data_IF_540765977621
#
_entry.id   IF_540765977621
#
_cell.length_a   1.000
_cell.length_b   1.000
_cell.length_c   1.000
_cell.angle_alpha   90.00
_cell.angle_beta   90.00
_cell.angle_gamma   90.00
#
_symmetry.space_group_name_H-M   'P 1'
#
loop_
_entity.id
_entity.type
_entity.pdbx_description
1 polymer ?
#
# COMPACT_ATOMS: atom_id res chain seq x y z
N UNK A 1 -27.20 -59.34 26.98
CA UNK A 1 -26.57 -57.96 27.07
C UNK A 1 -26.56 -57.68 25.87
N UNK A 2 -27.71 -56.26 26.11
CA UNK A 2 -27.82 -55.74 24.30
C UNK A 2 -27.46 -54.10 24.50
N UNK A 3 -26.45 -53.23 24.18
CA UNK A 3 -26.14 -52.09 24.39
C UNK A 3 -27.03 -51.20 23.28
N UNK A 4 -27.15 -50.15 23.74
CA UNK A 4 -28.72 -49.51 22.98
C UNK A 4 -27.60 -48.45 21.74
N UNK A 5 -28.65 -48.94 20.24
CA UNK A 5 -28.15 -48.04 19.11
C UNK A 5 -28.61 -46.46 19.54
N UNK A 6 -28.22 -45.78 20.48
CA UNK A 6 -28.70 -44.32 20.63
C UNK A 6 -27.48 -42.87 20.30
N UNK A 7 -26.70 -42.99 20.07
CA UNK A 7 -25.30 -42.58 20.13
C UNK A 7 -24.31 -42.00 18.02
N UNK A 8 -25.67 -42.04 17.55
CA UNK A 8 -25.24 -42.20 15.57
C UNK A 8 -25.76 -40.51 15.33
N UNK A 9 -26.98 -40.30 15.56
CA UNK A 9 -28.03 -39.38 14.58
C UNK A 9 -27.32 -37.57 15.30
N UNK A 10 -26.59 -37.62 16.50
CA UNK A 10 -26.03 -36.27 16.81
C UNK A 10 -25.06 -35.74 16.36
N UNK A 11 -24.30 -36.55 15.84
CA UNK A 11 -23.06 -35.94 14.68
C UNK A 11 -23.07 -35.93 13.73
N UNK A 12 -24.23 -36.36 12.66
CA UNK A 12 -24.75 -36.01 11.24
C UNK A 12 -25.24 -35.06 11.12
N UNK A 13 -26.15 -34.96 12.09
CA UNK A 13 -26.66 -33.29 12.03
C UNK A 13 -26.07 -31.91 11.79
N UNK A 14 -24.71 -32.24 12.70
CA UNK A 14 -23.51 -31.03 12.80
C UNK A 14 -23.15 -30.83 11.99
N UNK A 15 -22.48 -31.89 11.26
CA UNK A 15 -21.82 -31.82 9.94
C UNK A 15 -22.91 -31.62 8.90
N UNK A 16 -23.91 -31.85 9.15
CA UNK A 16 -24.71 -31.38 7.79
C UNK A 16 -25.24 -29.39 7.64
N UNK A 17 -25.06 -28.40 8.85
CA UNK A 17 -24.93 -27.62 9.05
C UNK A 17 -23.64 -26.72 8.47
N UNK A 18 -22.65 -27.04 8.12
CA UNK A 18 -21.11 -26.79 7.86
C UNK A 18 -21.74 -26.47 6.21
N UNK A 19 -22.65 -25.25 6.25
CA UNK A 19 -22.30 -24.12 5.29
C UNK A 19 -22.21 -24.57 3.70
N UNK A 20 -23.23 -24.03 3.17
CA UNK A 20 -22.98 -23.10 2.47
C UNK A 20 -23.03 -21.71 2.83
N UNK A 21 -21.64 -21.46 3.13
CA UNK A 21 -20.99 -19.98 3.09
C UNK A 21 -20.53 -20.23 1.85
N UNK A 22 -21.94 -19.15 1.09
CA UNK A 22 -21.10 -18.35 0.18
C UNK A 22 -20.07 -17.64 0.84
N UNK A 23 -18.68 -17.96 1.17
CA UNK A 23 -17.63 -17.41 1.07
C UNK A 23 -18.08 -16.10 0.58
N UNK A 24 -18.36 -15.22 1.51
CA UNK A 24 -19.11 -13.39 1.40
C UNK A 24 -17.65 -13.01 0.22
N UNK A 25 -18.25 -12.10 -1.06
CA UNK A 25 -17.61 -12.35 -2.17
C UNK A 25 -16.28 -11.23 -2.32
N UNK A 26 -16.46 -11.06 -0.70
CA UNK A 26 -15.00 -9.95 -0.23
C UNK A 26 -15.73 -9.53 1.21
N UNK A 27 -14.71 -8.92 2.05
CA UNK A 27 -15.24 -8.44 3.47
C UNK A 27 -15.43 -6.59 3.03
N UNK A 28 -16.39 -5.91 3.73
CA UNK A 28 -16.38 -4.54 3.67
C UNK A 28 -15.88 -4.73 5.38
N UNK A 29 -15.15 -3.54 5.83
CA UNK A 29 -14.40 -2.83 7.09
C UNK A 29 -15.08 -1.65 6.72
N UNK A 30 -14.78 -0.50 8.23
CA UNK A 30 -15.15 0.80 8.08
C UNK A 30 -13.75 1.12 9.17
N UNK A 31 -13.33 2.43 9.34
CA UNK A 31 -12.68 3.09 10.12
C UNK A 31 -13.31 4.18 10.31
N UNK A 32 -13.89 4.67 11.67
CA UNK A 32 -14.49 5.66 12.12
C UNK A 32 -13.92 7.17 12.77
N UNK A 33 -14.18 8.50 12.04
CA UNK A 33 -13.56 9.49 13.46
C UNK A 33 -15.26 10.37 13.53
N UNK A 34 -15.10 10.31 14.82
CA UNK A 34 -16.13 11.03 15.33
C UNK A 34 -17.52 10.23 14.81
N UNK A 35 -17.75 9.09 15.39
CA UNK A 35 -19.15 8.69 14.81
C UNK A 35 -18.92 8.27 12.99
N UNK A 36 -18.67 9.28 12.48
CA UNK A 36 -19.00 8.78 11.04
C UNK A 36 -17.66 8.05 10.08
N UNK A 37 -18.39 7.60 9.15
CA UNK A 37 -16.96 6.74 8.18
C UNK A 37 -16.04 7.17 7.87
N UNK A 38 -15.48 7.12 8.02
CA UNK A 38 -13.63 8.07 7.61
C UNK A 38 -13.38 7.21 6.46
N UNK A 39 -13.21 6.39 6.52
CA UNK A 39 -12.12 5.01 5.46
C UNK A 39 -13.11 4.06 5.73
N UNK A 40 -13.45 3.43 4.39
CA UNK A 40 -14.30 2.20 3.95
C UNK A 40 -13.36 0.82 3.33
N UNK A 41 -13.03 -0.30 3.77
CA UNK A 41 -11.92 -1.20 3.20
C UNK A 41 -13.29 -2.25 2.51
N UNK A 42 -12.49 -2.22 1.36
CA UNK A 42 -12.84 -4.28 0.60
C UNK A 42 -11.89 -4.60 0.89
N UNK A 43 -11.53 -6.00 1.13
CA UNK A 43 -10.74 -7.00 1.28
C UNK A 43 -11.01 -7.96 0.67
N UNK A 44 -10.53 -8.33 -0.45
CA UNK A 44 -10.86 -8.99 -1.96
C UNK A 44 -10.40 -10.54 -1.08
N UNK A 45 -11.35 -11.73 -1.21
CA UNK A 45 -10.51 -13.05 -0.87
C UNK A 45 -9.90 -13.34 -2.37
N UNK A 46 -9.37 -14.82 -2.04
CA UNK A 46 -8.85 -15.58 -3.36
C UNK A 46 -9.22 -15.54 -4.73
N UNK A 47 -9.15 -15.20 -4.92
CA UNK A 47 -9.84 -15.33 -6.67
C UNK A 47 -10.33 -14.25 -7.17
N UNK A 48 -10.41 -13.42 -6.16
CA UNK A 48 -11.04 -12.11 -6.21
C UNK A 48 -10.47 -10.99 -6.55
N UNK A 49 -11.08 -10.04 -7.84
CA UNK A 49 -10.52 -8.78 -8.22
C UNK A 49 -8.67 -9.16 -8.46
N UNK A 50 -8.35 -10.10 -8.64
CA UNK A 50 -7.50 -10.88 -8.69
C UNK A 50 -6.00 -11.23 -8.08
N UNK A 51 -6.97 -11.40 -6.55
CA UNK A 51 -6.33 -11.26 -5.31
C UNK A 51 -5.83 -13.00 -4.96
N UNK A 52 -4.42 -13.54 -4.91
CA UNK A 52 -4.01 -14.96 -5.65
C UNK A 52 -3.87 -15.21 -3.88
N UNK A 53 -4.47 -14.97 -2.52
CA UNK A 53 -4.50 -15.47 -1.24
C UNK A 53 -5.79 -15.09 -0.58
N UNK A 54 -6.21 -15.25 0.20
CA UNK A 54 -7.13 -14.42 1.28
C UNK A 54 -6.18 -14.60 2.36
N UNK A 55 -6.31 -12.96 2.88
CA UNK A 55 -5.45 -11.96 3.73
C UNK A 55 -6.19 -12.30 5.37
N UNK A 56 -5.72 -13.02 6.27
CA UNK A 56 -5.91 -13.49 7.26
C UNK A 56 -6.72 -12.56 8.10
N UNK A 57 -7.79 -12.87 8.74
CA UNK A 57 -7.94 -12.25 9.79
C UNK A 57 -7.29 -10.89 10.92
N UNK A 58 -6.33 -11.79 11.16
CA UNK A 58 -5.55 -10.71 12.21
C UNK A 58 -4.98 -10.21 11.85
N UNK A 59 -4.58 -10.02 10.21
CA UNK A 59 -3.79 -9.32 9.00
C UNK A 59 -4.80 -7.56 8.92
N UNK A 60 -6.23 -8.42 8.68
CA UNK A 60 -7.25 -7.40 8.66
C UNK A 60 -7.43 -6.63 9.37
N UNK A 61 -7.33 -6.97 10.56
CA UNK A 61 -7.44 -6.35 12.13
C UNK A 61 -6.31 -5.30 11.62
N UNK A 62 -5.14 -6.16 11.89
CA UNK A 62 -3.81 -5.18 11.43
C UNK A 62 -4.18 -3.72 10.73
N UNK A 63 -4.44 -4.11 9.43
CA UNK A 63 -4.79 -3.19 8.90
C UNK A 63 -6.11 -1.87 8.99
N UNK A 64 -7.21 -1.95 9.30
CA UNK A 64 -7.89 -1.61 10.77
C UNK A 64 -7.18 -0.34 11.25
N UNK A 65 -6.45 -1.71 12.15
CA UNK A 65 -5.53 -0.97 13.38
C UNK A 65 -4.30 0.61 12.88
N UNK A 66 -4.26 -0.56 11.41
CA UNK A 66 -2.80 0.84 10.55
C UNK A 66 -3.97 1.87 10.57
N UNK A 67 -4.94 2.29 10.07
CA UNK A 67 -5.38 3.29 9.72
C UNK A 67 -6.18 4.20 10.20
N UNK A 68 -6.24 3.77 11.98
CA UNK A 68 -6.22 4.37 12.78
C UNK A 68 -6.08 5.67 13.51
N UNK A 69 -4.45 5.24 12.80
CA UNK A 69 -3.65 6.25 12.87
C UNK A 69 -3.74 7.51 11.99
N UNK A 70 -3.76 7.19 11.20
CA UNK A 70 -4.36 7.88 9.84
C UNK A 70 -5.60 8.95 9.41
N UNK A 71 -6.75 8.22 10.66
CA UNK A 71 -8.14 9.06 10.76
C UNK A 71 -7.42 10.23 12.23
N UNK A 72 -6.70 9.36 13.01
CA UNK A 72 -6.19 10.65 14.00
C UNK A 72 -5.95 11.72 13.56
N UNK A 73 -4.68 11.43 12.84
CA UNK A 73 -3.96 12.89 11.77
C UNK A 73 -4.72 13.83 11.14
N UNK A 74 -5.61 13.18 10.07
CA UNK A 74 -6.34 13.20 9.14
C UNK A 74 -7.46 13.90 9.44
N UNK A 75 -8.45 13.49 10.33
CA UNK A 75 -9.51 13.54 10.65
C UNK A 75 -9.64 14.62 11.01
N UNK A 76 -9.40 15.57 12.26
CA UNK A 76 -9.81 16.93 12.56
C UNK A 76 -9.78 17.87 11.67
N UNK A 77 -9.19 17.65 10.71
CA UNK A 77 -8.65 18.84 9.42
C UNK A 77 -9.18 18.61 8.13
N UNK A 78 -9.79 17.31 8.07
CA UNK A 78 -9.98 16.62 6.57
C UNK A 78 -11.59 17.15 7.13
N UNK A 79 -11.64 17.34 5.60
CA UNK A 79 -12.94 17.95 4.88
C UNK A 79 -14.14 16.99 4.21
N UNK A 80 -13.75 15.54 4.33
CA UNK A 80 -13.81 14.18 3.42
C UNK A 80 -15.60 13.86 3.74
N UNK A 81 -16.02 14.39 2.38
CA UNK A 81 -17.53 14.46 2.05
C UNK A 81 -18.16 13.13 2.24
N UNK A 82 -17.23 11.89 1.96
CA UNK A 82 -17.49 10.53 2.03
C UNK A 82 -16.15 10.06 2.67
N UNK A 83 -16.44 8.22 2.78
CA UNK A 83 -15.66 7.60 3.28
C UNK A 83 -14.84 7.21 2.25
N UNK A 84 -12.93 7.66 2.69
CA UNK A 84 -12.24 7.27 1.94
C UNK A 84 -12.00 6.26 1.73
N UNK A 85 -12.22 5.77 0.35
CA UNK A 85 -12.36 3.93 -0.05
C UNK A 85 -11.37 3.29 -0.57
N UNK A 86 -10.73 2.01 -0.35
CA UNK A 86 -9.79 1.54 0.37
C UNK A 86 -9.75 -0.29 -0.52
N UNK A 87 -9.24 -0.45 -1.85
CA UNK A 87 -8.99 -1.85 -2.23
C UNK A 87 -8.08 -2.68 -1.67
N UNK A 88 -8.34 -3.65 -0.96
CA UNK A 88 -7.13 -4.65 -0.43
C UNK A 88 -6.82 -5.91 -0.95
N UNK A 89 -6.08 -6.12 -1.79
CA UNK A 89 -5.29 -7.41 -2.54
C UNK A 89 -4.17 -7.83 -2.67
N UNK A 90 -4.11 -9.11 -2.39
CA UNK A 90 -3.15 -9.92 -2.08
C UNK A 90 -2.28 -10.32 -3.10
N UNK A 91 -1.06 -10.86 -2.84
CA UNK A 91 0.01 -11.32 -3.93
C UNK A 91 0.77 -12.26 -3.83
N UNK A 92 0.83 -13.30 -4.46
CA UNK A 92 1.94 -14.57 -4.02
C UNK A 92 3.18 -14.02 -4.82
N UNK A 93 4.22 -14.64 -3.86
CA UNK A 93 6.13 -14.11 -4.12
C UNK A 93 6.31 -12.75 -4.38
N UNK A 94 5.36 -11.77 -3.77
CA UNK A 94 5.73 -10.31 -3.79
C UNK A 94 6.21 -10.19 -2.32
N UNK A 95 7.01 -9.30 -2.69
CA UNK A 95 7.92 -9.52 -1.62
C UNK A 95 7.95 -8.48 -0.30
N UNK A 96 6.46 -7.22 -0.56
CA UNK A 96 6.36 -6.63 -0.17
C UNK A 96 4.97 -5.95 -0.18
N UNK A 97 4.50 -4.71 0.36
CA UNK A 97 3.17 -3.95 0.31
C UNK A 97 3.28 -2.59 -1.21
N UNK A 98 2.25 -2.69 -1.72
CA UNK A 98 2.84 -1.12 -2.20
C UNK A 98 0.88 -0.58 -2.11
N UNK A 99 0.86 0.54 -3.02
CA UNK A 99 0.09 1.13 -2.70
C UNK A 99 -0.24 1.96 -4.08
N UNK A 100 -1.27 2.82 -4.10
CA UNK A 100 -1.68 3.53 -5.89
C UNK A 100 -3.08 4.00 -5.43
N UNK A 101 -3.08 4.89 -6.11
CA UNK A 101 -4.56 6.15 -6.38
C UNK A 101 -5.07 5.90 -7.87
N UNK A 102 -6.27 5.61 -7.59
CA UNK A 102 -7.27 5.67 -8.70
C UNK A 102 -8.08 6.76 -8.84
N UNK A 103 -8.13 8.09 -9.59
CA UNK A 103 -8.90 8.93 -9.92
C UNK A 103 -9.89 8.88 -11.31
N UNK A 104 -10.91 9.32 -10.98
CA UNK A 104 -11.82 8.78 -12.08
C UNK A 104 -12.52 10.31 -12.70
N UNK A 105 -12.28 10.71 -13.86
CA UNK A 105 -13.34 12.25 -13.94
C UNK A 105 -14.26 10.75 -15.51
N UNK A 106 -15.57 10.82 -15.09
CA UNK A 106 -16.48 9.80 -15.68
C UNK A 106 -16.04 8.50 -15.69
N UNK A 107 -15.40 8.09 -16.68
CA UNK A 107 -14.72 6.36 -16.90
C UNK A 107 -13.19 6.59 -17.30
N UNK A 108 -13.28 8.31 -17.29
CA UNK A 108 -11.38 8.18 -17.57
C UNK A 108 -10.33 8.37 -16.61
N UNK A 109 -9.84 7.37 -16.23
CA UNK A 109 -8.66 7.77 -15.43
C UNK A 109 -7.69 8.95 -15.60
N UNK A 110 -7.53 9.60 -14.41
CA UNK A 110 -6.72 10.68 -14.50
C UNK A 110 -5.47 11.18 -13.35
N UNK A 111 -4.61 12.07 -13.69
CA UNK A 111 -3.47 11.85 -12.82
C UNK A 111 -3.63 12.68 -11.50
N UNK A 112 -4.57 12.99 -11.72
CA UNK A 112 -5.28 14.32 -10.06
C UNK A 112 -5.16 13.27 -8.89
N UNK A 113 -4.90 13.43 -7.66
CA UNK A 113 -4.99 12.83 -6.78
C UNK A 113 -6.38 13.10 -5.98
N UNK A 114 -7.20 12.62 -6.45
CA UNK A 114 -9.11 13.27 -5.97
C UNK A 114 -9.13 12.58 -4.57
N UNK A 115 -8.87 11.29 -4.32
CA UNK A 115 -8.78 10.95 -2.65
C UNK A 115 -7.68 12.38 -1.34
N UNK A 116 -7.07 12.66 -2.07
CA UNK A 116 -5.93 13.69 -1.16
C UNK A 116 -6.85 15.01 -0.97
N UNK A 117 -7.49 15.08 -2.51
CA UNK A 117 -8.39 16.50 -2.73
C UNK A 117 -10.04 16.12 -2.04
N UNK A 118 -10.50 15.25 -1.83
CA UNK A 118 -11.45 14.73 -1.77
C UNK A 118 -10.97 15.37 0.79
N UNK A 119 -10.23 14.86 0.84
CA UNK A 119 -9.57 14.75 2.21
C UNK A 119 -8.96 16.33 2.85
N UNK A 120 -8.68 16.95 1.84
CA UNK A 120 -7.89 18.16 2.41
C UNK A 120 -8.51 19.11 1.70
N UNK A 121 -9.30 19.44 0.29
CA UNK A 121 -10.21 20.51 -0.64
C UNK A 121 -11.57 20.28 -0.16
N UNK A 122 -12.38 18.92 0.46
CA UNK A 122 -13.54 18.44 0.68
C UNK A 122 -13.98 18.51 -0.91
N UNK A 123 -13.74 18.18 -1.98
CA UNK A 123 -14.05 17.55 -3.10
C UNK A 123 -14.63 16.43 -3.53
N UNK A 124 -16.21 16.55 -3.49
CA UNK A 124 -16.99 15.45 -3.79
C UNK A 124 -16.74 14.67 -4.62
N UNK A 125 -16.53 13.48 -4.57
CA UNK A 125 -16.61 12.33 -4.96
C UNK A 125 -17.71 11.47 -4.82
N UNK A 126 -17.88 10.77 -5.82
CA UNK A 126 -19.06 9.49 -6.05
C UNK A 126 -18.39 8.31 -5.34
N UNK A 127 -19.18 7.48 -4.59
CA UNK A 127 -18.70 6.37 -3.86
C UNK A 127 -18.84 5.22 -5.09
N UNK A 128 -17.77 4.27 -5.37
CA UNK A 128 -17.47 3.76 -5.64
C UNK A 128 -18.47 2.28 -5.00
N UNK A 129 -19.55 1.22 -5.62
CA UNK A 129 -19.89 0.17 -5.24
C UNK A 129 -18.46 -0.97 -5.46
N UNK A 130 -18.08 -0.95 -4.16
CA UNK A 130 -17.16 -2.20 -4.12
C UNK A 130 -16.79 -3.04 -4.46
N UNK A 131 -18.28 -4.21 -3.72
CA UNK A 131 -18.70 -5.16 -4.32
C UNK A 131 -18.97 -5.50 -5.31
N UNK A 132 -19.07 -4.35 -6.50
CA UNK A 132 -18.95 -4.89 -8.22
C UNK A 132 -17.79 -5.07 -8.70
N UNK A 133 -16.45 -5.12 -7.97
CA UNK A 133 -15.21 -5.99 -7.86
C UNK A 133 -14.93 -7.22 -7.21
N UNK A 134 -16.11 -7.69 -6.52
CA UNK A 134 -16.28 -8.63 -6.15
C UNK A 134 -16.14 -10.40 -7.03
N UNK A 135 -15.59 -11.04 -7.02
CA UNK A 135 -15.66 -12.20 -7.84
C UNK A 135 -15.56 -12.35 -9.53
N UNK A 136 -14.31 -10.94 -9.77
CA UNK A 136 -13.57 -10.68 -10.67
C UNK A 136 -12.26 -11.23 -11.11
N UNK A 137 -12.32 -12.48 -11.61
CA UNK A 137 -11.58 -13.23 -11.42
C UNK A 137 -10.19 -13.06 -12.63
N UNK A 138 -9.01 -12.40 -12.15
CA UNK A 138 -7.96 -12.79 -13.13
C UNK A 138 -6.76 -13.43 -13.05
N UNK A 139 -6.99 -13.87 -14.26
CA UNK A 139 -6.01 -15.20 -13.97
C UNK A 139 -4.79 -14.87 -13.59
N UNK A 140 -4.03 -15.81 -12.69
CA UNK A 140 -2.65 -15.84 -12.45
C UNK A 140 -1.50 -16.01 -13.56
N UNK A 141 -2.20 -16.81 -14.22
CA UNK A 141 -0.80 -17.04 -15.33
C UNK A 141 -0.77 -16.23 -16.73
N UNK A 142 -0.87 -14.72 -16.38
CA UNK A 142 -0.87 -13.65 -17.58
C UNK A 142 0.15 -13.05 -16.75
N UNK A 143 0.79 -11.82 -17.37
CA UNK A 143 2.11 -11.19 -17.18
C UNK A 143 1.36 -10.06 -16.19
N UNK A 144 2.17 -9.95 -15.30
CA UNK A 144 1.72 -8.91 -14.12
C UNK A 144 1.33 -7.54 -14.61
N UNK A 145 1.94 -7.04 -15.97
CA UNK A 145 1.36 -5.79 -16.33
C UNK A 145 -0.01 -6.00 -17.68
N UNK A 146 -0.23 -7.71 -17.91
CA UNK A 146 -1.52 -7.32 -18.52
C UNK A 146 -2.69 -7.31 -17.35
N UNK A 147 -1.93 -8.38 -15.75
CA UNK A 147 -2.63 -8.29 -14.70
C UNK A 147 -3.15 -6.68 -14.36
N UNK A 148 -2.74 -5.77 -14.21
CA UNK A 148 -2.92 -4.24 -13.51
C UNK A 148 -3.71 -3.94 -15.31
N UNK A 149 -3.36 -4.10 -16.17
CA UNK A 149 -4.13 -3.67 -17.34
C UNK A 149 -5.59 -3.93 -17.55
N UNK A 150 -6.03 -5.15 -16.85
CA UNK A 150 -7.30 -5.61 -17.05
C UNK A 150 -7.79 -4.57 -15.60
N UNK A 151 -7.32 -4.55 -14.29
CA UNK A 151 -7.36 -4.20 -12.86
C UNK A 151 -8.49 -3.26 -13.32
N UNK A 152 -7.39 -2.08 -14.30
CA UNK A 152 -7.66 -0.93 -14.56
C UNK A 152 -8.98 -0.73 -15.32
N UNK A 153 -9.09 -1.82 -16.30
CA UNK A 153 -10.25 -1.52 -17.17
C UNK A 153 -11.67 -1.67 -16.49
N UNK A 154 -11.58 -2.90 -15.47
CA UNK A 154 -12.98 -3.33 -14.60
C UNK A 154 -13.07 -2.01 -13.51
N UNK A 155 -12.02 -1.14 -13.19
CA UNK A 155 -12.03 -0.54 -12.42
C UNK A 155 -12.67 0.94 -13.11
N UNK A 156 -12.23 0.93 -13.93
CA UNK A 156 -12.95 1.96 -15.41
C UNK A 156 -14.53 2.08 -16.04
N UNK A 157 -14.65 0.53 -16.13
CA UNK A 157 -16.53 -0.02 -16.83
C UNK A 157 -17.30 -0.04 -15.49
N UNK A 158 -16.72 -0.46 -13.82
CA UNK A 158 -17.79 -0.05 -13.31
C UNK A 158 -17.63 0.72 -12.62
N UNK A 159 -16.88 2.08 -13.09
CA UNK A 159 -16.98 3.64 -12.10
C UNK A 159 -18.28 3.89 -11.74
N UNK A 160 -18.50 4.68 -10.67
CA UNK A 160 -20.21 4.96 -10.66
C UNK A 160 -20.48 6.32 -11.38
N UNK A 161 -19.79 6.75 -12.75
CA UNK A 161 -19.95 7.87 -13.44
C UNK A 161 -19.38 9.45 -12.88
N UNK A 162 -19.36 10.26 -12.90
CA UNK A 162 -18.69 11.88 -12.58
C UNK A 162 -17.83 11.49 -12.02
N UNK A 163 -16.76 12.28 -10.68
CA UNK A 163 -15.89 12.25 -9.94
C UNK A 163 -15.82 11.38 -9.33
N UNK A 164 -15.02 10.36 -9.53
CA UNK A 164 -14.38 9.26 -8.18
C UNK A 164 -12.89 8.93 -7.77
N UNK A 165 -12.46 8.52 -6.84
CA UNK A 165 -11.84 8.14 -6.34
C UNK A 165 -11.46 7.01 -5.28
N UNK A 166 -10.26 6.59 -5.23
CA UNK A 166 -10.11 5.13 -4.92
C UNK A 166 -9.02 4.75 -4.49
N UNK A 167 -8.61 4.15 -3.36
CA UNK A 167 -7.23 3.82 -3.20
C UNK A 167 -6.94 2.02 -3.51
N UNK A 168 -5.67 1.34 -3.78
CA UNK A 168 -5.35 0.13 -4.27
C UNK A 168 -4.48 -0.28 -3.40
N UNK A 169 -4.61 -0.95 -2.08
CA UNK A 169 -2.83 -1.48 -1.48
C UNK A 169 -2.62 -2.92 -1.75
N UNK A 170 -1.77 -3.13 -2.21
CA UNK A 170 -1.42 -4.81 -2.42
C UNK A 170 -0.54 -5.18 -1.53
N UNK A 171 -0.94 -6.17 -0.97
CA UNK A 171 0.02 -6.96 0.27
C UNK A 171 0.57 -8.06 -0.47
N UNK A 172 1.92 -8.05 -0.33
CA UNK A 172 2.48 -9.78 -0.58
C UNK A 172 2.59 -10.68 0.52
N UNK A 173 3.05 -11.93 0.40
CA UNK A 173 2.32 -13.08 1.05
C UNK A 173 3.53 -12.94 2.03
N UNK A 174 5.00 -12.51 1.44
CA UNK A 174 6.32 -12.60 2.49
C UNK A 174 6.69 -11.08 2.78
N UNK A 175 5.68 -10.59 3.32
CA UNK A 175 6.16 -8.79 4.04
C UNK A 175 6.79 -9.05 5.23
N UNK A 176 8.39 -8.55 5.07
CA UNK A 176 9.28 -8.85 5.51
C UNK A 176 10.83 -8.17 4.84
N UNK A 177 11.57 -7.79 6.02
CA UNK A 177 13.00 -7.82 5.37
C UNK A 177 13.79 -9.27 5.80
N UNK A 178 14.47 -9.54 4.55
CA UNK A 178 15.30 -10.96 4.61
C UNK A 178 16.75 -10.73 5.06
N UNK A 179 16.70 -10.88 6.81
CA UNK A 179 18.15 -10.55 7.74
C UNK A 179 19.06 -11.63 7.28
N UNK A 180 19.96 -11.48 6.74
CA UNK A 180 21.56 -12.37 6.50
C UNK A 180 22.08 -12.37 8.28
N UNK A 181 22.22 -13.55 9.05
CA UNK A 181 22.60 -13.44 10.20
C UNK A 181 21.95 -13.74 11.47
N UNK A 182 20.05 -13.48 11.72
CA UNK A 182 19.48 -13.55 12.40
C UNK A 182 19.04 -14.75 12.09
N UNK A 183 19.17 -15.95 13.77
CA UNK A 183 19.01 -17.13 13.00
C UNK A 183 17.17 -17.26 13.93
N UNK A 184 16.33 -18.35 13.22
CA UNK A 184 14.75 -18.05 13.15
C UNK A 184 14.75 -18.58 14.91
N UNK A 185 15.54 -19.06 15.86
CA UNK A 185 15.58 -19.28 16.77
C UNK A 185 16.20 -18.07 18.12
N UNK A 186 16.53 -17.09 17.14
CA UNK A 186 17.06 -15.97 18.57
C UNK A 186 15.61 -15.21 18.85
N UNK A 187 14.77 -15.27 18.24
CA UNK A 187 13.35 -14.90 18.88
C UNK A 187 13.10 -13.63 18.14
N UNK A 188 12.39 -12.21 18.61
CA UNK A 188 12.40 -10.72 18.23
C UNK A 188 13.10 -9.91 18.61
N UNK A 189 13.77 -9.23 18.81
CA UNK A 189 15.01 -8.42 19.49
C UNK A 189 15.09 -6.89 18.64
N UNK A 190 15.37 -6.07 19.40
CA UNK A 190 15.63 -4.80 19.31
C UNK A 190 16.97 -4.41 18.94
N UNK A 191 17.66 -3.64 18.60
CA UNK A 191 18.55 -3.11 18.94
C UNK A 191 18.55 -1.96 19.04
N UNK A 192 19.56 -1.30 20.35
CA UNK A 192 19.36 -0.49 21.03
C UNK A 192 19.89 0.90 20.62
N UNK A 193 20.56 0.44 19.35
CA UNK A 193 22.04 1.49 19.06
C UNK A 193 21.03 2.63 18.15
N UNK A 194 19.67 2.50 17.66
CA UNK A 194 19.40 3.50 16.42
C UNK A 194 18.51 4.23 16.91
N UNK A 195 18.24 5.44 16.88
CA UNK A 195 17.34 6.51 16.94
C UNK A 195 16.16 6.34 16.16
N UNK A 196 16.72 5.45 14.83
CA UNK A 196 15.15 5.16 14.74
C UNK A 196 14.93 3.25 15.02
N UNK A 197 13.96 2.74 15.37
CA UNK A 197 14.15 0.97 15.12
C UNK A 197 14.60 0.65 14.42
N UNK A 198 15.56 -0.61 14.31
CA UNK A 198 16.38 -0.94 12.87
C UNK A 198 15.34 -2.37 13.16
N UNK A 199 14.72 -2.67 14.13
CA UNK A 199 14.27 -3.91 13.97
C UNK A 199 12.39 -3.96 14.20
N UNK A 200 11.46 -2.57 14.54
CA UNK A 200 10.20 -3.06 15.07
C UNK A 200 9.50 -2.84 13.58
N UNK A 201 10.29 -2.43 12.41
CA UNK A 201 9.47 -2.45 11.04
C UNK A 201 9.94 -3.46 10.73
N UNK A 202 10.80 -4.58 10.19
CA UNK A 202 11.34 -4.93 9.36
C UNK A 202 10.20 -6.41 8.95
N UNK A 203 9.72 -6.07 9.92
CA UNK A 203 8.15 -7.43 9.60
C UNK A 203 7.26 -6.72 10.15
N UNK A 204 7.09 -5.42 10.68
CA UNK A 204 5.65 -4.79 10.99
C UNK A 204 4.37 -4.36 10.06
N UNK A 205 3.74 -5.35 9.67
CA UNK A 205 2.65 -5.50 9.09
C UNK A 205 1.85 -4.14 9.15
N UNK A 206 1.66 -3.40 10.40
CA UNK A 206 0.53 -2.07 10.75
C UNK A 206 1.92 -1.31 9.98
N UNK A 207 2.83 -1.27 10.38
CA UNK A 207 4.17 0.38 9.83
C UNK A 207 4.29 0.16 8.40
N UNK A 208 3.93 -1.42 7.60
CA UNK A 208 4.19 -1.02 6.03
C UNK A 208 2.92 -0.49 5.70
N UNK A 209 1.60 -1.69 6.29
CA UNK A 209 0.23 -0.75 5.88
C UNK A 209 -0.06 0.63 5.86
N UNK A 210 0.65 1.10 7.32
CA UNK A 210 0.39 2.83 7.49
C UNK A 210 1.20 3.49 6.03
N UNK A 211 2.75 2.96 5.74
CA UNK A 211 3.57 3.71 4.70
C UNK A 211 2.47 3.64 3.55
N UNK A 212 1.87 2.17 3.30
CA UNK A 212 0.99 2.34 2.05
C UNK A 212 -0.06 3.66 1.56
N UNK A 213 -0.51 3.52 2.61
CA UNK A 213 -1.68 4.32 3.00
C UNK A 213 -1.40 5.87 3.04
N UNK A 214 0.10 6.33 3.11
CA UNK A 214 0.72 7.29 2.45
C UNK A 214 0.84 7.54 1.48
N UNK A 215 1.07 6.53 0.66
CA UNK A 215 1.51 6.05 -0.84
C UNK A 215 0.30 6.24 -1.45
N UNK A 216 -0.88 5.77 -0.72
CA UNK A 216 -2.19 5.74 -1.49
C UNK A 216 -3.25 7.31 -0.98
N UNK A 217 -2.63 8.06 -0.41
CA UNK A 217 -2.69 9.94 -0.34
C UNK A 217 -2.11 10.66 -1.58
N UNK A 218 -1.15 9.70 -2.20
CA UNK A 218 -0.38 10.45 -2.72
C UNK A 218 0.91 11.04 -2.74
N UNK A 219 1.62 10.80 -0.91
CA UNK A 219 2.14 11.00 -0.86
C UNK A 219 3.55 10.26 -1.06
N UNK A 220 4.27 10.79 -2.20
CA UNK A 220 5.01 10.73 -3.06
C UNK A 220 6.51 11.29 -3.28
N UNK A 221 7.54 11.02 -3.75
CA UNK A 221 8.61 11.80 -3.95
C UNK A 221 8.71 12.20 -5.55
N UNK A 222 9.04 13.50 -5.33
CA UNK A 222 8.74 14.03 -6.79
C UNK A 222 10.50 13.66 -7.14
N UNK A 223 10.37 12.94 -7.99
CA UNK A 223 11.98 12.46 -8.36
C UNK A 223 12.60 12.57 -9.98
N UNK A 224 13.40 13.07 -10.14
CA UNK A 224 14.23 12.80 -11.87
C UNK A 224 15.10 11.47 -11.58
N UNK A 225 15.59 10.67 -12.49
CA UNK A 225 16.57 9.84 -12.77
C UNK A 225 17.84 10.88 -13.08
N UNK A 226 19.25 11.21 -12.99
CA UNK A 226 20.03 11.75 -12.68
C UNK A 226 21.47 11.12 -12.89
N UNK A 227 22.29 11.57 -13.96
CA UNK A 227 23.70 11.34 -13.54
C UNK A 227 24.94 11.37 -12.46
N UNK A 228 25.67 11.41 -12.09
CA UNK A 228 26.84 11.69 -11.20
C UNK A 228 27.05 13.37 -11.11
N UNK A 229 26.95 13.95 -11.91
CA UNK A 229 26.92 15.16 -12.21
C UNK A 229 25.53 16.30 -11.61
N UNK A 230 24.64 15.17 -11.23
CA UNK A 230 22.91 15.47 -11.30
C UNK A 230 22.45 16.34 -12.35
N UNK A 231 22.82 15.87 -13.42
CA UNK A 231 21.82 16.14 -14.43
C UNK A 231 20.82 15.24 -14.65
N UNK A 232 19.98 16.06 -15.03
CA UNK A 232 18.78 14.98 -15.46
C UNK A 232 18.48 13.63 -16.26
N UNK A 233 18.30 12.75 -16.81
CA UNK A 233 19.19 11.75 -17.42
C UNK A 233 17.70 10.62 -17.75
N UNK A 234 17.61 10.65 -19.38
CA UNK A 234 15.88 9.50 -19.48
C UNK A 234 16.64 8.35 -19.02
N UNK A 235 18.25 7.43 -18.65
CA UNK A 235 18.41 6.38 -18.50
C UNK A 235 18.49 6.41 -17.09
N UNK A 236 18.22 5.26 -16.72
CA UNK A 236 18.75 5.18 -15.32
C UNK A 236 20.54 4.71 -15.09
N UNK A 237 21.12 5.77 -13.91
CA UNK A 237 22.14 5.15 -13.70
C UNK A 237 22.52 4.19 -12.32
N UNK A 238 22.76 3.10 -12.60
CA UNK A 238 22.93 2.55 -11.58
C UNK A 238 24.06 2.85 -10.81
N UNK A 239 24.12 2.44 -9.47
CA UNK A 239 25.56 1.89 -8.63
C UNK A 239 25.36 1.03 -7.97
N UNK A 240 26.42 0.78 -7.45
CA UNK A 240 26.58 -1.11 -6.43
C UNK A 240 26.89 -1.75 -7.46
N UNK A 241 26.41 -3.27 -6.64
CA UNK A 241 26.78 -4.21 -7.91
C UNK A 241 25.82 -5.15 -7.70
N UNK A 242 25.55 -6.40 -9.11
CA UNK A 242 24.61 -6.84 -9.17
C UNK A 242 23.49 -6.64 -9.05
N UNK A 243 22.05 -7.53 -8.34
CA UNK A 243 20.75 -7.65 -8.02
C UNK A 243 20.12 -6.08 -7.15
N UNK A 244 21.47 -5.60 -6.86
CA UNK A 244 21.58 -4.77 -5.38
C UNK A 244 21.52 -3.56 -5.90
N UNK A 245 22.17 -3.42 -7.42
CA UNK A 245 22.16 -1.89 -7.84
C UNK A 245 21.30 -1.08 -7.65
N UNK A 246 21.62 0.32 -7.40
CA UNK A 246 20.59 1.16 -7.00
C UNK A 246 20.70 2.10 -8.13
N UNK A 247 19.38 3.02 -8.46
CA UNK A 247 19.21 4.02 -9.75
C UNK A 247 19.52 5.13 -8.98
N UNK A 248 20.25 6.28 -9.69
CA UNK A 248 20.89 7.60 -9.00
C UNK A 248 19.76 8.54 -9.29
N UNK A 249 19.00 9.27 -8.19
CA UNK A 249 17.98 10.36 -8.58
C UNK A 249 18.18 11.24 -8.05
N UNK A 250 17.55 12.32 -8.12
CA UNK A 250 17.15 14.01 -7.25
C UNK A 250 16.04 14.43 -7.28
N UNK A 251 15.69 14.95 -6.28
CA UNK A 251 14.60 15.67 -6.56
C UNK A 251 14.06 16.86 -7.42
N UNK A 252 13.13 16.57 -8.01
CA UNK A 252 12.55 17.10 -9.24
C UNK A 252 12.95 18.88 -8.73
N UNK A 253 13.40 19.24 -9.90
CA UNK A 253 14.15 21.04 -9.84
C UNK A 253 12.77 22.04 -10.14
N UNK A 254 11.60 21.30 -10.71
CA UNK A 254 10.54 21.56 -11.00
C UNK A 254 9.33 21.68 -9.94
N UNK A 255 9.91 21.20 -8.94
CA UNK A 255 8.36 21.50 -8.17
C UNK A 255 7.97 22.81 -7.51
N UNK A 256 6.68 23.25 -8.38
CA UNK A 256 6.21 24.62 -8.22
C UNK A 256 5.01 24.27 -6.88
N UNK A 257 4.49 23.43 -6.48
CA UNK A 257 4.17 23.53 -5.34
C UNK A 257 4.98 24.05 -3.64
N UNK A 258 4.73 24.41 -3.40
CA UNK A 258 5.35 25.08 -2.11
C UNK A 258 5.03 24.10 -1.18
N UNK A 259 3.69 23.36 -0.96
CA UNK A 259 3.45 22.40 -0.03
C UNK A 259 3.40 21.32 -0.72
N UNK A 260 4.34 20.70 -1.66
CA UNK A 260 4.69 19.30 -1.72
C UNK A 260 5.12 18.80 -0.82
N UNK A 261 4.83 17.94 -0.69
CA UNK A 261 5.47 16.38 0.45
C UNK A 261 6.86 16.76 0.49
N UNK A 262 8.21 16.35 -0.99
CA UNK A 262 8.90 16.51 -1.26
C UNK A 262 9.80 17.38 -0.32
N UNK A 263 9.36 18.87 -0.24
CA UNK A 263 9.67 20.22 0.73
C UNK A 263 9.86 19.31 1.45
N UNK A 264 8.67 18.83 2.71
CA UNK A 264 9.01 18.70 3.77
C UNK A 264 9.87 17.71 4.92
N UNK A 265 10.63 17.02 3.21
CA UNK A 265 11.72 15.65 4.29
C UNK A 265 12.75 16.25 4.66
N UNK A 266 13.13 15.75 5.63
CA UNK A 266 14.62 16.18 6.50
C UNK A 266 15.45 14.68 6.63
N UNK A 267 16.64 15.09 5.87
CA UNK A 267 17.55 14.06 5.99
C UNK A 267 18.15 13.69 7.79
N UNK A 268 18.68 13.04 8.14
CA UNK A 268 19.09 12.29 9.91
C UNK A 268 19.73 13.46 10.38
N UNK A 269 19.95 14.71 9.80
CA UNK A 269 21.05 15.84 10.79
C UNK A 269 19.70 17.19 10.43
N UNK A 270 18.84 16.89 9.95
CA UNK A 270 17.35 17.73 9.91
C UNK A 270 18.40 18.81 8.75
N UNK A 271 18.70 18.42 7.65
CA UNK A 271 18.55 19.32 6.42
C UNK A 271 17.19 18.89 5.87
N UNK A 272 16.99 19.71 5.48
CA UNK A 272 15.40 19.88 4.54
C UNK A 272 15.81 19.67 2.87
N UNK A 273 15.44 18.86 2.48
CA UNK A 273 15.37 18.54 0.85
C UNK A 273 14.72 19.99 0.28
N UNK A 274 15.30 19.53 -0.84
CA UNK A 274 15.33 20.88 -1.78
C UNK A 274 15.28 20.73 -2.97
N UNK A 275 14.77 21.61 -3.99
CA UNK A 275 14.70 20.78 -5.87
C UNK A 275 15.68 20.83 -6.63
N UNK A 276 16.14 19.81 -7.09
CA UNK A 276 17.04 19.62 -7.81
C UNK A 276 18.55 18.62 -6.53
N UNK A 277 18.21 18.49 -5.62
CA UNK A 277 19.21 18.23 -4.37
C UNK A 277 19.16 16.21 -5.01
N UNK A 278 20.19 15.87 -5.28
CA UNK A 278 20.79 14.31 -5.39
C UNK A 278 20.17 13.25 -4.07
N UNK A 279 19.46 12.50 -4.22
CA UNK A 279 19.04 11.55 -3.15
C UNK A 279 19.87 10.30 -3.40
N UNK A 280 20.78 10.07 -2.62
CA UNK A 280 21.83 9.25 -2.56
C UNK A 280 21.49 8.19 -1.22
N UNK A 281 22.18 6.77 -1.35
CA UNK A 281 23.01 6.36 -0.09
C UNK A 281 23.94 6.20 0.29
N UNK A 282 24.21 6.01 1.40
CA UNK A 282 25.96 6.17 1.83
C UNK A 282 26.64 5.77 0.95
N UNK A 283 26.47 4.68 0.15
CA UNK A 283 27.33 3.75 -0.94
C UNK A 283 27.50 4.99 -2.03
N UNK A 284 26.41 5.51 -2.61
CA UNK A 284 26.44 6.51 -3.53
C UNK A 284 27.58 7.55 -3.26
N UNK A 285 27.04 7.96 -1.84
CA UNK A 285 27.54 9.61 -1.57
C UNK A 285 29.15 9.05 -1.36
N UNK A 286 29.67 7.93 -0.86
CA UNK A 286 31.19 7.48 -1.10
C UNK A 286 31.86 7.21 -2.08
N UNK A 287 30.99 6.86 -3.18
CA UNK A 287 31.13 6.83 -4.68
C UNK A 287 31.75 8.19 -5.15
N UNK A 288 30.62 9.36 -5.18
CA UNK A 288 30.42 11.01 -5.39
C UNK A 288 31.84 11.11 -4.53
N UNK A 289 31.97 11.35 -3.37
CA UNK A 289 32.79 11.82 -2.61
C UNK A 289 34.09 11.46 -3.31
N UNK A 290 34.68 10.29 -3.66
CA UNK A 290 35.90 9.63 -4.29
C UNK A 290 36.20 9.70 -5.54
N UNK A 291 34.96 10.54 -6.65
CA UNK A 291 35.39 10.71 -7.91
C UNK A 291 35.25 12.49 -7.63
N UNK A 292 34.79 12.88 -6.98
CA UNK A 292 34.75 14.77 -6.29
C UNK A 292 35.24 14.87 -4.92
N UNK A 293 36.17 15.25 -4.65
CA UNK A 293 36.86 14.95 -3.62
C UNK A 293 36.08 16.54 -2.68
N UNK A 294 35.51 17.40 -3.45
CA UNK A 294 35.04 18.30 -2.81
C UNK A 294 33.78 18.59 -2.42
N UNK A 295 32.84 17.58 -2.25
CA UNK A 295 31.41 17.10 -2.14
C UNK A 295 30.96 16.59 -1.25
#
# INVERSE_FOLDING_TARGET
MKRPQKLAIGAALVMAVNVNSHVSASDTAYVYFNGQKFIEFEFFNEGEFGSEYTLPELLREGTKSATSYWSGILGPRSKFSSPWQIFVKTQVNFQNAGALTYSLKGQKVITDNYPALMMQNGKKLNAYDMKKLAGIVIPANISVEEQFKRMENYIKENAPGGNAGLSLVLIGQHSGAERTGAKAKDGWWVDADTILPTNEQAADFVGTFRHELGHALGIIIARKTCDWDGNVTEKDVPYGEGKNAKVLYKFADDITDKNSWSLHLVDKNGNHAKPGMMIVTTDGFNIIKKNKPGV
#
